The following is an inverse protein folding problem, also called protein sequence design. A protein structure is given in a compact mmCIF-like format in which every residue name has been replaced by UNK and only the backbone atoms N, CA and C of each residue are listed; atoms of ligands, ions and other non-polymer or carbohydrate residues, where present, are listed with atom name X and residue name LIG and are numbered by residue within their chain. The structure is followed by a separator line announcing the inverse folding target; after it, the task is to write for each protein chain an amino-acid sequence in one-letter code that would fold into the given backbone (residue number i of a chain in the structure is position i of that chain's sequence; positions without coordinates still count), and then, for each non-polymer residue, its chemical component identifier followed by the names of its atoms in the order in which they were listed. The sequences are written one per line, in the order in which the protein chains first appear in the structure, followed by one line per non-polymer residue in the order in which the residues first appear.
data_IF_286778534482
#
_entry.id   IF_286778534482
#
_cell.length_a   1.000
_cell.length_b   1.000
_cell.length_c   1.000
_cell.angle_alpha   90.00
_cell.angle_beta   90.00
_cell.angle_gamma   90.00
#
_symmetry.space_group_name_H-M   'P 1'
#
loop_
_entity.id
_entity.type
_entity.pdbx_description
1 polymer ?
#
# COMPACT_ATOMS: atom_id res chain seq x y z
N UNK A 1 10.76 37.32 -6.53
CA UNK A 1 9.62 37.44 -6.97
C UNK A 1 8.88 36.15 -6.70
N UNK A 2 7.79 35.64 -6.07
CA UNK A 2 8.05 34.66 -6.21
C UNK A 2 7.15 34.01 -7.06
N UNK A 3 7.93 32.84 -7.91
CA UNK A 3 7.16 32.00 -8.80
C UNK A 3 6.27 30.73 -8.12
N UNK A 4 5.22 31.26 -8.43
CA UNK A 4 3.89 30.16 -8.80
C UNK A 4 4.48 29.13 -9.48
N UNK A 5 5.14 28.16 -8.36
CA UNK A 5 5.19 26.68 -8.70
C UNK A 5 4.32 25.65 -9.08
N UNK A 6 3.54 25.68 -10.15
CA UNK A 6 2.44 25.06 -10.73
C UNK A 6 2.77 23.34 -10.57
N UNK A 7 2.33 23.08 -9.09
CA UNK A 7 1.80 21.49 -9.34
C UNK A 7 1.40 20.69 -10.33
N UNK A 8 1.78 19.81 -10.36
CA UNK A 8 1.54 18.80 -11.44
C UNK A 8 -0.42 18.11 -11.27
N UNK A 9 -1.04 18.76 -11.93
CA UNK A 9 -2.49 18.79 -12.21
C UNK A 9 -3.18 17.18 -12.25
N UNK A 10 -2.50 17.04 -13.72
CA UNK A 10 -2.67 15.82 -13.40
C UNK A 10 -2.84 14.08 -12.88
N UNK A 11 -1.20 14.12 -11.76
CA UNK A 11 -1.40 13.48 -10.72
C UNK A 11 -2.30 14.38 -9.81
N UNK A 12 -2.89 15.33 -9.80
CA UNK A 12 -3.52 15.40 -8.22
C UNK A 12 -4.64 14.97 -9.14
N UNK A 13 -5.15 15.15 -10.31
CA UNK A 13 -6.73 14.58 -10.82
C UNK A 13 -7.05 13.16 -10.69
N UNK A 14 -6.16 12.62 -11.40
CA UNK A 14 -5.81 11.04 -11.02
C UNK A 14 -5.75 10.26 -9.98
N UNK A 15 -5.78 11.06 -8.95
CA UNK A 15 -5.41 10.86 -7.27
C UNK A 15 -6.86 10.98 -6.95
N UNK A 16 -7.42 12.21 -7.34
CA UNK A 16 -8.84 12.89 -6.69
C UNK A 16 -10.12 11.25 -7.20
N UNK A 17 -9.74 11.53 -9.08
CA UNK A 17 -10.11 10.53 -9.49
C UNK A 17 -10.54 9.02 -8.70
N UNK A 18 -8.76 8.33 -8.48
CA UNK A 18 -9.29 7.07 -7.59
C UNK A 18 -9.90 7.45 -6.26
N UNK A 19 -10.01 8.18 -5.60
CA UNK A 19 -10.72 8.21 -4.69
C UNK A 19 -11.66 8.57 -4.53
N UNK A 20 -12.16 9.12 -5.29
CA UNK A 20 -13.87 9.14 -5.83
C UNK A 20 -14.67 8.45 -6.36
N UNK A 21 -13.71 7.44 -7.28
CA UNK A 21 -14.16 6.18 -7.73
C UNK A 21 -14.26 5.06 -6.40
N UNK A 22 -13.13 5.29 -5.20
CA UNK A 22 -13.40 4.50 -3.82
C UNK A 22 -14.52 4.69 -3.21
N UNK A 23 -14.87 6.04 -3.38
CA UNK A 23 -16.16 6.11 -2.69
C UNK A 23 -17.16 5.64 -2.88
N UNK A 24 -17.80 5.78 -4.08
CA UNK A 24 -18.42 5.34 -4.81
C UNK A 24 -18.50 3.11 -4.54
N UNK A 25 -16.85 2.42 -4.90
CA UNK A 25 -17.49 1.00 -4.22
C UNK A 25 -17.56 0.95 -3.16
N UNK A 26 -16.95 1.51 -2.22
CA UNK A 26 -17.08 1.20 -1.13
C UNK A 26 -18.29 1.36 -0.59
N UNK A 27 -19.17 2.43 -1.01
CA UNK A 27 -20.78 2.69 -0.71
C UNK A 27 -21.54 0.76 -1.44
N UNK A 28 -20.99 0.75 -2.94
CA UNK A 28 -21.73 -0.29 -3.14
C UNK A 28 -21.50 -1.57 -2.61
N UNK A 29 -20.00 -1.66 -1.97
CA UNK A 29 -19.22 -3.08 -1.35
C UNK A 29 -19.92 -3.09 -0.01
N UNK A 30 -20.40 -2.02 0.64
CA UNK A 30 -20.79 -2.05 1.42
C UNK A 30 -22.26 -2.28 2.25
N UNK A 31 -23.05 -2.00 1.17
CA UNK A 31 -24.80 -1.49 1.17
C UNK A 31 -25.48 -2.77 1.61
N UNK A 32 -24.81 -4.25 1.43
CA UNK A 32 -25.55 -5.21 2.03
C UNK A 32 -25.01 -5.41 3.47
N UNK A 33 -24.14 -4.85 4.42
CA UNK A 33 -23.79 -5.06 5.54
C UNK A 33 -24.80 -4.57 6.74
N UNK A 34 -26.20 -4.10 6.16
CA UNK A 34 -27.47 -3.70 7.07
C UNK A 34 -27.51 -4.87 7.51
N UNK A 35 -27.85 -6.07 6.64
CA UNK A 35 -28.84 -7.17 7.02
C UNK A 35 -27.57 -7.94 7.54
N UNK A 36 -26.36 -8.04 7.67
CA UNK A 36 -25.55 -8.92 8.61
C UNK A 36 -24.47 -7.91 9.27
N UNK A 37 -24.50 -7.08 9.93
CA UNK A 37 -23.56 -6.12 10.84
C UNK A 37 -22.43 -7.07 11.23
N UNK A 38 -20.81 -6.35 10.45
CA UNK A 38 -19.89 -6.92 11.02
C UNK A 38 -19.94 -6.52 12.89
N UNK A 39 -19.17 -7.78 13.19
CA UNK A 39 -19.61 -7.81 14.87
C UNK A 39 -18.65 -6.12 15.47
N UNK A 40 -19.89 -5.07 16.19
CA UNK A 40 -19.37 -4.16 16.90
C UNK A 40 -19.65 -2.98 15.59
N UNK A 41 -20.30 -3.20 14.06
CA UNK A 41 -20.46 -2.10 13.43
C UNK A 41 -22.03 -1.93 13.53
N UNK A 42 -22.72 -0.50 13.81
CA UNK A 42 -23.63 -0.35 13.73
C UNK A 42 -24.34 -0.84 12.08
N UNK A 43 -25.95 -1.15 12.04
CA UNK A 43 -26.09 -1.54 11.21
C UNK A 43 -27.52 0.17 10.31
N UNK A 44 -25.86 0.68 9.72
CA UNK A 44 -26.02 1.65 8.99
C UNK A 44 -25.68 2.04 7.78
N UNK A 45 -26.74 2.26 6.73
CA UNK A 45 -25.91 2.31 5.62
C UNK A 45 -24.87 2.65 5.28
N UNK A 46 -24.70 3.89 5.24
CA UNK A 46 -23.82 5.18 5.63
C UNK A 46 -22.67 4.50 6.26
N UNK A 47 -22.31 3.76 6.80
CA UNK A 47 -21.19 3.78 8.38
C UNK A 47 -20.14 3.86 7.64
N UNK A 48 -19.14 3.28 6.89
CA UNK A 48 -18.59 2.77 5.79
C UNK A 48 -18.21 3.51 5.08
N UNK A 49 -19.31 4.93 4.27
CA UNK A 49 -18.83 5.74 3.60
C UNK A 49 -18.48 6.97 4.26
N UNK A 50 -19.28 7.27 5.30
CA UNK A 50 -18.97 8.17 6.68
C UNK A 50 -17.75 7.72 7.22
N UNK A 51 -17.18 6.65 7.16
CA UNK A 51 -16.00 6.69 7.92
C UNK A 51 -14.56 6.67 7.14
N UNK A 52 -15.25 6.63 5.78
CA UNK A 52 -13.94 6.35 4.58
C UNK A 52 -14.29 8.13 4.52
N UNK A 53 -15.09 8.75 4.16
CA UNK A 53 -14.94 10.39 4.20
C UNK A 53 -14.42 11.01 4.90
N UNK A 54 -14.69 10.76 6.50
CA UNK A 54 -13.96 11.38 7.46
C UNK A 54 -12.53 10.99 7.08
N UNK A 55 -12.03 9.90 7.05
CA UNK A 55 -10.75 9.57 6.03
C UNK A 55 -9.93 10.75 4.57
N UNK A 56 -10.89 10.61 3.89
CA UNK A 56 -10.51 11.01 2.63
C UNK A 56 -10.00 12.78 3.73
N UNK A 57 -11.11 13.41 4.34
CA UNK A 57 -11.14 14.40 4.89
C UNK A 57 -9.79 14.94 5.70
N UNK A 58 -9.05 13.73 6.26
CA UNK A 58 -8.00 13.98 7.51
C UNK A 58 -7.06 13.83 6.19
N UNK A 59 -7.08 12.93 5.12
CA UNK A 59 -6.32 12.41 4.68
C UNK A 59 -5.48 13.67 3.79
N UNK A 60 -6.92 14.65 3.13
CA UNK A 60 -6.99 15.69 1.94
C UNK A 60 -5.85 16.94 2.83
N UNK A 61 -5.85 16.87 4.17
CA UNK A 61 -5.21 17.81 5.55
C UNK A 61 -3.88 17.64 5.04
N UNK A 62 -3.91 16.32 5.68
CA UNK A 62 -2.74 15.52 5.38
C UNK A 62 -1.79 15.85 4.41
N UNK A 63 -2.44 15.75 3.21
CA UNK A 63 -1.86 15.53 1.84
C UNK A 63 -1.47 17.31 1.53
N UNK A 64 -2.33 18.34 1.72
CA UNK A 64 -2.13 19.57 1.87
C UNK A 64 -0.96 20.41 2.51
N UNK A 65 -0.36 19.76 3.65
CA UNK A 65 0.05 19.97 4.81
C UNK A 65 1.76 19.73 4.02
N UNK A 66 1.70 17.94 4.03
CA UNK A 66 2.42 17.51 3.03
C UNK A 66 3.20 18.49 1.34
N UNK A 67 2.18 18.90 1.55
CA UNK A 67 2.60 19.75 -0.44
C UNK A 67 3.05 20.87 -0.02
N UNK A 68 2.72 21.90 1.24
CA UNK A 68 3.30 23.17 1.45
C UNK A 68 4.66 23.00 2.13
N UNK A 69 4.80 21.80 2.67
CA UNK A 69 5.95 21.79 3.44
C UNK A 69 7.33 21.24 2.36
N UNK A 70 8.34 21.87 2.70
CA UNK A 70 9.29 21.89 1.85
C UNK A 70 9.96 20.04 2.08
N UNK A 71 10.01 19.43 1.00
CA UNK A 71 10.67 18.29 1.21
C UNK A 71 11.83 17.89 1.46
N UNK A 72 13.01 18.98 1.04
CA UNK A 72 14.28 19.26 1.80
C UNK A 72 13.86 18.89 3.45
N UNK A 73 13.37 19.81 3.72
CA UNK A 73 13.23 19.46 5.77
C UNK A 73 13.14 18.00 5.53
N UNK A 74 12.72 16.68 5.17
CA UNK A 74 12.50 15.72 5.51
C UNK A 74 14.12 14.73 5.24
N UNK A 75 14.89 15.40 4.93
CA UNK A 75 16.03 14.68 4.72
C UNK A 75 17.32 15.49 5.95
N UNK A 76 16.33 16.32 6.94
CA UNK A 76 17.00 16.28 8.38
C UNK A 76 17.52 15.31 9.26
N UNK A 77 19.03 14.76 9.67
CA UNK A 77 18.88 13.87 10.75
C UNK A 77 17.68 13.13 11.31
N UNK A 78 17.71 14.46 12.71
CA UNK A 78 16.85 14.31 13.86
C UNK A 78 15.65 13.68 13.37
N UNK A 79 15.08 14.67 12.33
CA UNK A 79 13.57 14.38 12.32
C UNK A 79 13.41 13.20 11.43
N UNK A 80 14.40 12.29 10.83
CA UNK A 80 14.50 10.95 10.22
C UNK A 80 14.15 10.07 11.09
N UNK A 81 15.38 10.02 12.06
CA UNK A 81 15.99 9.10 13.39
C UNK A 81 14.07 9.37 14.17
N UNK A 82 14.02 10.26 14.39
CA UNK A 82 12.98 11.08 14.87
C UNK A 82 11.32 9.62 14.80
N UNK A 83 10.91 9.98 13.63
CA UNK A 83 10.04 9.43 12.64
C UNK A 83 10.23 7.85 12.42
N UNK A 84 11.88 7.42 12.67
CA UNK A 84 11.51 6.22 12.77
C UNK A 84 11.47 5.48 13.88
N UNK A 85 12.19 6.15 14.98
CA UNK A 85 11.84 5.83 16.46
C UNK A 85 10.63 5.65 16.76
N UNK A 86 9.85 6.87 16.41
CA UNK A 86 8.60 6.77 16.69
C UNK A 86 7.83 5.92 16.03
N UNK A 87 7.68 5.38 15.12
CA UNK A 87 6.86 4.14 13.96
C UNK A 87 7.49 2.98 14.44
N UNK A 88 8.77 2.96 15.22
CA UNK A 88 9.51 1.76 15.68
C UNK A 88 8.69 1.35 16.89
N UNK A 89 8.31 2.34 17.55
CA UNK A 89 7.38 2.02 19.15
C UNK A 89 6.33 1.91 18.90
N UNK A 90 5.48 2.72 17.51
CA UNK A 90 4.12 2.32 17.36
C UNK A 90 4.30 0.95 17.18
N UNK A 91 4.85 0.39 16.57
CA UNK A 91 5.04 -1.14 15.75
C UNK A 91 5.12 -1.70 16.79
N UNK A 92 6.17 -1.73 17.82
CA UNK A 92 6.28 -2.23 19.39
C UNK A 92 4.88 -2.05 19.82
N UNK A 93 4.18 -1.42 19.99
CA UNK A 93 3.28 -0.85 21.18
C UNK A 93 1.75 -1.42 20.26
N UNK A 94 1.81 -1.73 19.34
CA UNK A 94 0.57 -2.90 19.05
C UNK A 94 0.36 -4.27 19.19
N UNK A 95 2.24 -4.87 19.15
CA UNK A 95 2.02 -6.02 19.58
C UNK A 95 1.72 -6.56 21.54
N UNK A 96 1.49 -5.56 21.99
CA UNK A 96 0.51 -5.43 22.96
C UNK A 96 -0.76 -5.60 23.30
N UNK A 97 -0.85 -5.33 22.15
CA UNK A 97 -2.71 -4.44 22.37
C UNK A 97 -3.55 -6.23 22.00
N UNK A 98 -5.13 -5.90 21.72
CA UNK A 98 -5.64 -6.95 21.87
C UNK A 98 -5.77 -7.18 20.30
N UNK A 99 -5.93 -8.72 20.27
CA UNK A 99 -6.10 -8.78 18.78
C UNK A 99 -7.11 -8.12 17.95
N UNK A 100 -7.22 -7.84 17.03
CA UNK A 100 -8.31 -7.77 15.60
C UNK A 100 -7.78 -8.74 14.78
N UNK A 101 -9.54 -9.62 14.56
CA UNK A 101 -9.46 -10.76 13.33
C UNK A 101 -8.27 -11.52 13.81
N UNK A 102 -7.90 -11.84 14.79
CA UNK A 102 -6.79 -12.87 15.03
C UNK A 102 -5.16 -11.97 14.54
N UNK A 103 -5.42 -10.44 14.50
CA UNK A 103 -4.11 -10.46 14.32
C UNK A 103 -3.58 -9.07 14.89
N UNK A 104 -2.32 -8.55 15.76
CA UNK A 104 -2.18 -7.48 16.57
C UNK A 104 -1.01 -6.60 15.60
N UNK A 105 -2.34 -5.58 14.22
CA UNK A 105 -1.47 -4.83 13.91
C UNK A 105 -2.21 -3.36 13.61
N UNK A 106 -3.71 -3.29 14.56
CA UNK A 106 -3.97 -1.95 14.43
C UNK A 106 -3.96 -1.25 15.97
N UNK A 107 -3.74 -0.08 15.76
CA UNK A 107 -4.43 0.19 16.90
C UNK A 107 -5.71 1.23 16.64
N UNK A 108 -6.57 1.03 17.68
CA UNK A 108 -8.18 1.56 17.78
C UNK A 108 -7.51 2.69 18.26
N UNK A 109 -8.40 3.61 18.13
CA UNK A 109 -8.48 4.99 18.79
C UNK A 109 -9.93 5.27 18.37
N UNK A 110 -11.16 4.40 18.46
CA UNK A 110 -12.52 4.31 18.41
C UNK A 110 -13.36 5.09 17.07
N UNK A 111 -13.12 6.20 16.49
CA UNK A 111 -13.90 6.25 15.18
C UNK A 111 -12.71 6.01 14.11
N UNK A 112 -11.42 5.79 14.24
CA UNK A 112 -10.30 5.64 13.68
C UNK A 112 -9.42 4.38 13.80
N UNK A 113 -9.13 3.76 13.26
CA UNK A 113 -7.86 2.69 13.59
C UNK A 113 -6.79 3.13 12.57
N UNK A 114 -6.07 3.03 13.65
CA UNK A 114 -3.91 3.24 13.00
C UNK A 114 -3.18 1.79 13.04
N UNK A 115 -2.68 1.94 11.79
CA UNK A 115 -2.08 0.87 11.09
C UNK A 115 -0.29 1.53 11.29
N UNK A 116 0.50 1.48 12.43
CA UNK A 116 1.52 1.64 12.26
C UNK A 116 2.71 1.49 11.37
N UNK A 117 2.66 -0.21 10.41
CA UNK A 117 2.74 -0.53 9.23
C UNK A 117 3.08 -0.04 8.17
N UNK A 118 1.53 0.92 7.88
CA UNK A 118 1.50 1.41 7.04
C UNK A 118 2.49 3.21 6.47
N UNK A 119 2.53 3.85 8.05
CA UNK A 119 3.36 4.61 8.67
C UNK A 119 5.26 4.34 8.44
N UNK A 120 5.18 2.73 8.78
CA UNK A 120 6.40 2.48 8.50
C UNK A 120 6.81 2.52 7.11
N UNK A 121 6.37 2.06 5.88
CA UNK A 121 6.79 2.41 4.54
C UNK A 121 7.22 3.63 4.22
N UNK A 122 6.25 4.94 4.64
CA UNK A 122 6.78 6.39 4.28
C UNK A 122 8.14 6.41 5.04
N UNK A 123 8.19 6.09 6.57
CA UNK A 123 9.10 6.37 7.02
C UNK A 123 10.51 5.63 6.20
N UNK A 124 10.50 4.57 6.35
CA UNK A 124 11.41 3.67 5.59
C UNK A 124 12.07 4.32 4.30
N UNK A 125 11.12 4.79 2.91
CA UNK A 125 11.15 5.47 2.20
C UNK A 125 12.04 7.09 2.49
N UNK A 126 11.51 7.11 3.31
CA UNK A 126 12.54 8.98 3.70
C UNK A 126 13.74 8.62 4.13
N UNK A 127 13.86 7.24 5.34
CA UNK A 127 15.46 6.96 5.65
C UNK A 127 16.31 6.89 4.24
N UNK A 128 15.20 5.80 3.57
CA UNK A 128 16.52 5.34 2.84
C UNK A 128 16.84 6.23 1.63
N UNK A 129 16.01 7.52 1.17
CA UNK A 129 16.44 8.42 0.59
C UNK A 129 17.66 9.49 1.17
N UNK A 130 17.29 9.64 2.15
CA UNK A 130 18.11 10.39 3.06
C UNK A 130 19.76 9.58 3.59
N UNK A 131 19.03 8.21 3.49
CA UNK A 131 20.65 7.65 3.73
C UNK A 131 21.52 7.30 2.50
N UNK A 132 20.78 7.01 1.53
CA UNK A 132 20.97 6.80 0.13
C UNK A 132 21.52 7.98 -0.45
N UNK A 133 21.34 8.98 -0.44
CA UNK A 133 21.63 10.75 -0.74
C UNK A 133 22.99 11.00 -0.61
N UNK A 134 23.29 10.00 0.75
CA UNK A 134 24.75 10.73 1.27
C UNK A 134 25.55 10.16 1.11
N UNK A 135 25.10 8.92 0.48
CA UNK A 135 26.55 7.77 0.16
C UNK A 135 26.70 7.55 -1.59
N UNK A 136 26.38 8.91 -2.07
CA UNK A 136 26.69 8.66 -3.80
C UNK A 136 28.16 8.25 -3.69
N UNK A 137 28.81 7.22 -4.48
CA UNK A 137 30.13 7.21 -4.92
C UNK A 137 29.99 5.38 -4.36
N UNK A 138 30.08 5.15 -3.07
CA UNK A 138 29.76 4.55 -2.30
C UNK A 138 28.29 3.24 -1.59
N UNK A 139 27.87 3.77 -3.13
CA UNK A 139 26.58 2.58 -2.87
C UNK A 139 26.74 1.60 -2.98
N UNK A 140 27.91 0.39 -3.48
CA UNK A 140 28.24 -0.73 -3.62
C UNK A 140 29.25 -1.40 -2.06
N UNK A 141 29.10 -0.20 -1.88
CA UNK A 141 30.44 -0.72 -0.51
C UNK A 141 29.38 -1.58 0.73
N UNK A 142 29.84 -2.93 0.81
CA UNK A 142 29.24 -3.47 1.70
C UNK A 142 29.01 -3.30 2.97
N UNK A 143 30.03 -3.12 3.83
CA UNK A 143 29.80 -2.27 5.25
C UNK A 143 28.79 -0.85 5.74
N UNK A 144 29.56 -0.53 4.34
CA UNK A 144 29.03 1.47 4.91
C UNK A 144 28.11 1.62 4.42
N UNK A 145 27.27 0.58 3.11
CA UNK A 145 25.73 0.96 2.56
C UNK A 145 24.99 -0.38 2.48
N UNK A 146 25.60 -1.65 2.07
CA UNK A 146 24.43 -2.52 1.93
C UNK A 146 23.64 -3.18 3.72
N UNK A 147 25.22 -3.71 4.64
CA UNK A 147 25.19 -3.89 5.85
C UNK A 147 23.88 -2.78 6.59
N UNK A 148 23.81 -1.80 6.40
CA UNK A 148 23.08 -0.84 7.51
C UNK A 148 21.52 -0.86 6.70
N UNK A 149 21.33 -0.18 5.61
CA UNK A 149 20.24 -0.80 4.72
C UNK A 149 19.74 -2.30 4.78
N UNK A 150 20.19 -3.07 5.31
CA UNK A 150 19.98 -4.79 5.26
C UNK A 150 19.42 -4.77 7.11
N UNK A 151 20.10 -4.35 7.63
CA UNK A 151 19.76 -4.01 9.37
C UNK A 151 18.55 -2.96 9.27
N UNK A 152 18.41 -2.29 8.68
CA UNK A 152 17.14 -1.25 9.38
C UNK A 152 16.06 -2.07 8.03
N UNK A 153 16.00 -2.59 7.40
CA UNK A 153 15.06 -3.99 6.46
C UNK A 153 15.03 -5.16 7.22
N UNK A 154 15.48 -5.25 8.03
CA UNK A 154 15.48 -6.50 8.06
C UNK A 154 14.81 -6.38 9.89
N UNK A 155 14.99 -5.12 10.79
CA UNK A 155 14.42 -4.58 11.56
C UNK A 155 12.88 -4.31 11.84
N UNK A 156 12.84 -3.53 10.52
CA UNK A 156 11.39 -3.51 10.55
C UNK A 156 10.59 -4.51 9.97
N UNK A 157 11.12 -5.29 8.78
CA UNK A 157 10.28 -6.19 8.46
C UNK A 157 9.95 -7.59 9.89
N UNK A 158 10.93 -7.47 10.68
CA UNK A 158 11.15 -8.69 11.64
C UNK A 158 10.03 -8.10 12.44
N UNK A 159 9.93 -6.48 12.78
CA UNK A 159 8.53 -6.22 13.64
C UNK A 159 7.25 -6.61 13.15
N UNK A 160 7.39 -6.18 11.82
CA UNK A 160 6.07 -6.53 10.71
C UNK A 160 5.85 -7.91 10.81
N UNK A 161 6.87 -8.85 10.50
CA UNK A 161 6.33 -10.66 10.59
C UNK A 161 6.02 -10.66 12.32
N UNK A 162 5.99 -10.18 12.95
CA UNK A 162 6.10 -10.52 14.41
C UNK A 162 4.43 -10.12 14.52
N UNK A 163 3.85 -9.46 13.70
CA UNK A 163 2.26 -9.18 13.48
C UNK A 163 1.66 -9.87 12.38
N UNK A 164 1.93 -11.02 12.28
CA UNK A 164 2.07 -12.04 10.95
C UNK A 164 1.17 -11.39 9.58
N UNK A 165 2.58 -10.13 9.47
CA UNK A 165 1.96 -9.49 8.21
C UNK A 165 3.18 -9.29 7.16
N UNK A 166 3.06 -10.61 6.31
CA UNK A 166 4.05 -11.10 5.43
C UNK A 166 4.07 -10.27 4.36
N UNK A 167 2.94 -9.54 3.83
CA UNK A 167 2.61 -8.83 2.68
C UNK A 167 3.13 -7.27 2.60
N UNK A 168 3.04 -6.78 3.94
CA UNK A 168 3.87 -5.49 4.24
C UNK A 168 5.14 -6.02 4.14
N UNK A 169 5.87 -6.69 4.69
CA UNK A 169 6.98 -7.16 4.50
C UNK A 169 7.66 -6.76 3.67
N UNK A 170 7.00 -7.76 2.51
CA UNK A 170 8.10 -7.82 1.05
C UNK A 170 7.53 -6.65 0.51
N UNK A 171 6.45 -5.82 0.42
CA UNK A 171 6.67 -4.33 0.38
C UNK A 171 7.35 -3.62 0.69
N UNK A 172 8.49 -3.50 2.13
CA UNK A 172 9.74 -3.24 2.28
C UNK A 172 10.36 -3.67 1.56
N UNK A 173 10.93 -4.44 0.97
CA UNK A 173 11.99 -5.02 0.13
C UNK A 173 11.85 -4.96 -1.19
N UNK A 174 10.47 -4.87 -1.39
CA UNK A 174 10.41 -3.98 -3.40
C UNK A 174 10.57 -2.63 -3.01
N UNK A 175 10.14 -1.63 -2.11
CA UNK A 175 10.70 -0.51 -2.40
C UNK A 175 12.26 -0.27 -2.00
N UNK A 176 12.94 -0.69 -0.78
CA UNK A 176 14.11 -0.66 -0.58
C UNK A 176 15.37 -0.95 -2.23
N UNK A 177 14.64 -2.31 -2.64
CA UNK A 177 15.31 -2.62 -4.13
C UNK A 177 15.30 -2.00 -4.82
N UNK A 178 13.69 -1.09 -5.23
CA UNK A 178 13.90 -0.22 -6.23
C UNK A 178 15.06 1.38 -5.98
N UNK A 179 14.35 1.69 -4.95
CA UNK A 179 15.28 2.53 -4.58
C UNK A 179 16.82 2.35 -4.73
N UNK A 180 17.18 1.43 -3.97
CA UNK A 180 18.55 0.72 -4.24
C UNK A 180 19.15 0.93 -5.73
N UNK A 181 18.17 0.43 -6.63
CA UNK A 181 18.36 -0.06 -8.28
C UNK A 181 18.83 1.47 -8.36
N UNK A 182 17.68 2.25 -8.60
CA UNK A 182 18.19 4.01 -8.65
C UNK A 182 19.24 4.48 -8.29
N UNK A 183 19.49 4.06 -6.98
CA UNK A 183 21.21 5.00 -6.80
C UNK A 183 22.42 4.35 -7.18
N UNK A 184 21.63 3.22 -7.95
CA UNK A 184 23.21 3.06 -8.92
C UNK A 184 23.83 1.49 -8.44
N UNK A 185 23.25 0.62 -7.19
CA UNK A 185 23.50 -0.90 -7.01
C UNK A 185 23.93 -1.53 -7.70
N UNK A 186 24.89 -1.78 -8.37
CA UNK A 186 25.30 -3.17 -9.37
C UNK A 186 24.44 -4.36 -9.00
N UNK A 187 24.04 -4.95 -10.78
CA UNK A 187 22.77 -5.93 -10.03
C UNK A 187 23.08 -7.31 -9.28
N UNK A 188 24.66 -7.69 -9.13
CA UNK A 188 25.00 -8.59 -8.58
C UNK A 188 24.68 -8.88 -7.03
N UNK A 189 24.65 -7.34 -6.13
CA UNK A 189 24.08 -7.36 -4.94
C UNK A 189 22.16 -8.13 -4.88
N UNK A 190 21.64 -7.46 -6.19
CA UNK A 190 20.37 -7.67 -6.31
C UNK A 190 20.17 -9.63 -6.31
N UNK A 191 21.33 -10.12 -6.59
CA UNK A 191 21.17 -11.74 -7.18
C UNK A 191 21.45 -12.50 -5.80
N UNK A 192 22.78 -11.76 -5.24
CA UNK A 192 22.84 -11.85 -3.72
C UNK A 192 21.78 -11.86 -2.58
N UNK A 193 21.06 -10.50 -2.85
CA UNK A 193 19.99 -10.29 -1.91
C UNK A 193 19.09 -11.92 -2.06
N UNK A 194 18.59 -11.80 -3.38
CA UNK A 194 17.67 -13.07 -3.92
C UNK A 194 17.80 -14.13 -3.19
N UNK A 195 19.22 -14.90 -3.46
CA UNK A 195 19.85 -15.84 -3.08
C UNK A 195 19.80 -16.06 -1.82
N UNK A 196 19.63 -15.10 -0.62
CA UNK A 196 19.26 -15.22 0.47
C UNK A 196 17.58 -14.81 1.03
N UNK A 197 17.04 -14.04 0.59
CA UNK A 197 16.07 -13.23 0.66
C UNK A 197 15.26 -14.62 0.63
N UNK A 198 14.97 -15.48 -0.61
CA UNK A 198 13.83 -15.71 -1.47
C UNK A 198 13.80 -17.04 -0.14
N UNK A 199 15.04 -17.83 -0.10
CA UNK A 199 15.05 -19.01 0.72
C UNK A 199 14.49 -18.66 1.98
N UNK A 200 14.93 -17.47 2.80
CA UNK A 200 14.70 -17.35 4.08
C UNK A 200 12.83 -16.81 4.04
N UNK A 201 12.70 -16.30 3.27
CA UNK A 201 10.77 -15.92 3.12
C UNK A 201 10.19 -17.51 2.84
N UNK A 202 10.94 -18.13 2.08
CA UNK A 202 10.27 -19.44 1.94
C UNK A 202 10.07 -20.16 3.21
N UNK A 203 11.55 -20.72 3.51
CA UNK A 203 11.45 -21.02 5.32
C UNK A 203 10.60 -20.98 6.24
N UNK A 204 10.36 -19.17 6.21
CA UNK A 204 9.51 -19.23 7.04
C UNK A 204 8.12 -19.05 6.56
N UNK A 205 7.57 -18.82 5.27
CA UNK A 205 6.30 -19.07 4.68
C UNK A 205 5.59 -20.58 5.27
N UNK A 206 7.17 -21.54 4.97
CA UNK A 206 6.82 -23.10 5.22
C UNK A 206 6.83 -23.55 7.07
N UNK A 207 7.26 -22.52 7.47
CA UNK A 207 7.53 -22.82 8.94
C UNK A 207 6.09 -22.98 9.91
N UNK A 208 4.82 -22.77 9.20
CA UNK A 208 3.92 -22.65 10.20
C UNK A 208 2.58 -23.53 9.38
N UNK A 209 1.72 -24.21 9.88
CA UNK A 209 0.44 -24.68 9.13
C UNK A 209 -0.02 -23.65 8.79
N UNK A 210 -0.08 -22.67 9.13
CA UNK A 210 -1.47 -22.00 8.38
C UNK A 210 -0.81 -20.89 7.10
N UNK A 211 0.21 -21.27 7.16
CA UNK A 211 0.78 -20.00 6.48
C UNK A 211 1.47 -21.10 4.64
N UNK A 212 1.67 -22.36 5.20
CA UNK A 212 1.83 -23.43 4.30
C UNK A 212 0.08 -23.96 4.15
N UNK A 213 -0.78 -23.34 4.25
CA UNK A 213 -2.29 -23.83 3.85
C UNK A 213 -2.41 -22.54 3.05
N UNK A 214 -2.30 -21.93 3.35
CA UNK A 214 -2.27 -20.19 2.39
C UNK A 214 -1.32 -20.97 0.89
N UNK A 215 -0.54 -21.46 1.26
CA UNK A 215 0.30 -20.95 -0.20
C UNK A 215 0.06 -22.09 -0.90
N UNK A 216 -0.65 -24.16 -0.12
CA UNK A 216 -1.46 -24.58 -0.86
C UNK A 216 -3.01 -24.48 -1.47
N UNK A 217 -3.51 -23.96 -0.71
CA UNK A 217 -4.78 -22.91 -1.67
C UNK A 217 -4.18 -22.32 -2.46
N UNK A 218 -3.30 -21.20 -2.53
CA UNK A 218 -3.15 -20.64 -3.95
C UNK A 218 -3.20 -21.25 -4.99
N UNK A 219 -2.24 -23.00 -5.15
CA UNK A 219 -1.99 -23.64 -6.53
C UNK A 219 -2.77 -24.09 -6.35
N UNK A 220 -3.93 -25.00 -5.49
CA UNK A 220 -5.15 -25.90 -5.12
C UNK A 220 -6.64 -24.96 -4.64
N UNK A 221 -6.85 -24.38 -5.79
CA UNK A 221 -7.91 -23.08 -4.57
C UNK A 221 -9.28 -24.26 -4.82
N UNK A 222 -9.47 -25.03 -5.61
CA UNK A 222 -10.45 -25.95 -5.77
C UNK A 222 -10.33 -26.63 -5.01
N UNK A 223 -9.61 -27.41 -4.24
CA UNK A 223 -9.01 -28.39 -3.35
C UNK A 223 -10.09 -28.24 -2.04
N UNK A 224 -10.03 -26.56 -1.86
CA UNK A 224 -11.27 -26.53 -0.29
C UNK A 224 -11.66 -25.28 -1.01
N UNK A 225 -12.50 -25.39 -1.60
CA UNK A 225 -13.65 -24.49 -2.20
C UNK A 225 -14.59 -23.54 -1.57
N UNK A 226 -15.01 -24.14 -0.32
CA UNK A 226 -15.62 -23.53 0.66
C UNK A 226 -14.62 -23.42 1.85
N UNK A 227 -13.60 -23.53 2.02
CA UNK A 227 -12.15 -22.89 3.34
C UNK A 227 -11.31 -22.21 2.59
N UNK A 228 -10.19 -22.75 2.76
CA UNK A 228 -8.69 -21.77 2.54
C UNK A 228 -8.87 -21.28 1.08
N UNK A 229 -9.73 -21.77 -0.11
CA UNK A 229 -9.78 -21.23 -1.91
C UNK A 229 -10.89 -20.41 -1.73
N UNK A 230 -11.64 -20.32 -0.88
CA UNK A 230 -13.04 -19.50 -0.88
C UNK A 230 -12.96 -18.30 -1.15
N UNK A 231 -11.63 -17.33 -0.61
CA UNK A 231 -11.81 -15.73 -0.83
C UNK A 231 -11.05 -15.46 -2.51
N UNK A 232 -9.87 -16.63 -2.81
CA UNK A 232 -9.43 -16.56 -4.35
C UNK A 232 -10.54 -16.82 -5.34
N UNK A 233 -11.40 -17.70 -5.05
CA UNK A 233 -12.02 -18.30 -6.06
C UNK A 233 -13.22 -17.45 -6.15
N UNK A 234 -14.21 -17.08 -5.09
CA UNK A 234 -15.35 -15.86 -5.02
C UNK A 234 -14.69 -14.61 -5.82
N UNK A 235 -13.53 -14.07 -5.45
CA UNK A 235 -12.81 -13.34 -6.52
C UNK A 235 -12.47 -13.50 -7.56
N UNK A 236 -12.27 -14.38 -8.13
CA UNK A 236 -12.31 -14.68 -9.81
C UNK A 236 -13.48 -14.43 -10.39
N UNK A 237 -14.40 -15.33 -9.71
CA UNK A 237 -16.10 -15.51 -10.41
C UNK A 237 -16.45 -14.09 -10.17
N UNK A 238 -15.96 -13.27 -9.27
CA UNK A 238 -16.42 -11.69 -9.36
C UNK A 238 -16.25 -11.29 -10.85
N UNK A 239 -14.67 -10.67 -10.86
CA UNK A 239 -14.04 -10.54 -12.30
C UNK A 239 -14.38 -10.87 -12.71
N UNK A 240 -14.70 -12.59 -13.42
CA UNK A 240 -15.28 -13.21 -14.74
C UNK A 240 -16.47 -12.91 -15.08
N UNK A 241 -17.74 -12.88 -13.95
CA UNK A 241 -19.21 -12.58 -13.80
C UNK A 241 -19.40 -10.84 -14.61
N UNK A 242 -18.57 -10.41 -14.72
CA UNK A 242 -18.76 -8.69 -15.26
C UNK A 242 -18.54 -8.79 -16.16
N UNK A 243 -17.69 -9.34 -16.98
CA UNK A 243 -17.50 -9.11 -18.55
C UNK A 243 -16.67 -7.73 -18.80
N UNK A 244 -17.36 -7.57 -20.10
CA UNK A 244 -16.60 -6.40 -20.63
C UNK A 244 -17.15 -5.18 -20.12
N UNK A 245 -18.27 -4.89 -19.97
CA UNK A 245 -19.16 -3.68 -19.37
C UNK A 245 -19.63 -3.64 -18.10
N UNK A 246 -19.34 -5.09 -17.29
CA UNK A 246 -19.49 -4.80 -16.01
C UNK A 246 -21.60 -5.49 -15.96
N UNK A 247 -21.74 -5.45 -14.86
CA UNK A 247 -23.51 -6.12 -14.27
C UNK A 247 -23.96 -4.56 -13.93
N UNK A 248 -23.35 -3.33 -13.67
CA UNK A 248 -23.69 -1.96 -13.29
C UNK A 248 -23.66 -2.08 -12.02
N UNK A 249 -23.54 -0.81 -11.89
CA UNK A 249 -22.94 -0.33 -10.43
C UNK A 249 -24.54 -0.69 -9.46
N UNK A 250 -23.93 -1.48 -8.08
CA UNK A 250 -24.91 -1.86 -7.44
C UNK A 250 -25.11 -3.20 -7.98
N UNK A 251 -25.34 -3.97 -8.93
CA UNK A 251 -26.24 -5.14 -9.50
C UNK A 251 -24.84 -6.20 -9.43
N UNK A 252 -23.48 -5.74 -8.85
CA UNK A 252 -22.54 -6.71 -8.00
C UNK A 252 -24.12 -8.17 -7.06
N UNK A 253 -23.35 -9.35 -7.06
CA UNK A 253 -23.80 -10.69 -6.79
C UNK A 253 -22.71 -11.03 -5.50
N UNK A 254 -21.64 -10.80 -5.33
CA UNK A 254 -20.42 -11.52 -4.75
C UNK A 254 -20.20 -10.47 -3.16
N UNK A 255 -21.10 -9.49 -3.11
CA UNK A 255 -20.99 -8.61 -2.32
C UNK A 255 -22.06 -8.85 -1.23
N UNK A 256 -22.91 -9.65 -2.08
CA UNK A 256 -24.30 -10.52 -1.42
C UNK A 256 -23.63 -11.76 -0.64
N UNK A 257 -22.33 -11.44 0.98
CA UNK A 257 -21.90 -12.38 1.60
C UNK A 257 -20.98 -12.97 0.94
N UNK A 258 -20.69 -13.58 -0.28
CA UNK A 258 -20.06 -14.82 -1.10
C UNK A 258 -18.81 -14.52 -1.02
N UNK A 259 -18.25 -12.57 -1.37
CA UNK A 259 -16.86 -12.43 -0.98
C UNK A 259 -16.48 -11.79 0.13
N UNK A 260 -15.83 -12.49 1.53
CA UNK A 260 -15.88 -11.82 2.87
C UNK A 260 -15.05 -10.25 2.87
N UNK A 261 -15.31 -9.39 3.28
CA UNK A 261 -14.48 -8.17 3.40
C UNK A 261 -14.85 -7.39 1.93
N UNK A 262 -15.61 -7.61 1.52
CA UNK A 262 -15.36 -6.90 -0.56
C UNK A 262 -14.89 -5.49 -0.66
N UNK A 263 -15.24 -4.40 0.60
CA UNK A 263 -14.95 -3.18 0.53
C UNK A 263 -13.56 -2.62 1.26
N UNK A 264 -12.81 -3.71 1.50
CA UNK A 264 -11.54 -3.82 1.83
C UNK A 264 -10.45 -4.00 1.18
N UNK A 265 -9.76 -5.38 1.25
CA UNK A 265 -9.00 -6.16 0.31
C UNK A 265 -8.94 -6.45 -1.44
N UNK A 266 -10.35 -6.88 -1.34
CA UNK A 266 -10.95 -7.49 -2.52
C UNK A 266 -11.93 -6.15 -3.62
N UNK A 267 -11.78 -4.80 -2.91
CA UNK A 267 -12.72 -3.89 -4.03
C UNK A 267 -12.22 -4.11 -5.18
N UNK A 268 -10.97 -4.28 -5.39
CA UNK A 268 -11.13 -4.11 -7.12
C UNK A 268 -11.82 -6.01 -7.72
N UNK A 269 -11.92 -6.92 -7.21
CA UNK A 269 -12.96 -8.37 -7.51
C UNK A 269 -14.20 -7.40 -8.01
N UNK A 270 -15.18 -6.24 -6.86
CA UNK A 270 -16.37 -5.92 -7.00
C UNK A 270 -16.23 -4.44 -8.37
N UNK A 271 -14.72 -3.93 -8.58
CA UNK A 271 -14.96 -3.07 -9.54
C UNK A 271 -14.91 -3.82 -11.00
N UNK A 272 -14.13 -4.97 -10.55
CA UNK A 272 -14.29 -5.89 -12.10
C UNK A 272 -15.77 -6.35 -12.25
N UNK A 273 -16.39 -7.00 -11.33
CA UNK A 273 -18.03 -7.66 -11.34
C UNK A 273 -18.63 -6.30 -12.02
N UNK A 274 -18.70 -5.27 -11.31
CA UNK A 274 -20.06 -4.26 -11.60
C UNK A 274 -19.35 -3.13 -12.74
N UNK A 275 -18.34 -2.78 -12.69
CA UNK A 275 -17.85 -1.83 -14.34
C UNK A 275 -16.71 -3.12 -14.81
N UNK A 276 -16.91 -4.15 -15.13
CA UNK A 276 -16.19 -4.78 -15.70
C UNK A 276 -14.68 -4.59 -16.50
N UNK A 277 -14.26 -5.32 -17.39
CA UNK A 277 -13.13 -5.14 -18.20
C UNK A 277 -12.30 -3.08 -18.17
N UNK A 278 -13.66 -2.39 -18.48
CA UNK A 278 -13.05 -1.22 -18.71
C UNK A 278 -12.84 -0.77 -17.64
N UNK A 279 -13.41 -1.44 -16.16
CA UNK A 279 -13.41 -0.25 -14.70
C UNK A 279 -12.19 -0.88 -14.53
N UNK A 280 -11.82 -2.48 -14.56
CA UNK A 280 -10.44 -2.31 -14.52
C UNK A 280 -9.40 -2.00 -15.05
N UNK A 281 -9.64 -1.46 -16.30
CA UNK A 281 -8.69 -1.01 -17.15
C UNK A 281 -8.55 0.99 -17.07
N UNK A 282 -9.59 1.06 -16.49
CA UNK A 282 -9.24 2.78 -15.98
C UNK A 282 -8.92 2.90 -14.65
N UNK A 283 -9.03 2.07 -13.69
CA UNK A 283 -8.07 1.90 -12.60
C UNK A 283 -6.88 1.54 -12.82
N UNK A 284 -6.06 0.53 -13.50
CA UNK A 284 -5.00 0.56 -13.99
C UNK A 284 -4.88 1.47 -14.80
N UNK A 285 -5.12 2.18 -15.20
CA UNK A 285 -4.64 3.22 -16.42
C UNK A 285 -3.94 4.61 -15.51
N UNK A 286 -5.20 4.80 -14.65
CA UNK A 286 -5.12 6.12 -13.63
C UNK A 286 -3.69 6.00 -12.37
N UNK A 287 -3.70 4.55 -11.72
CA UNK A 287 -2.67 3.94 -11.16
C UNK A 287 -1.14 4.05 -12.15
N UNK A 288 -1.37 4.13 -13.33
CA UNK A 288 0.39 4.02 -14.78
C UNK A 288 0.07 5.81 -14.54
N UNK A 289 -0.84 6.17 -14.47
CA UNK A 289 -0.50 8.12 -14.38
C UNK A 289 -0.23 8.72 -13.44
N UNK A 290 -0.62 8.30 -12.20
CA UNK A 290 0.00 8.58 -10.68
C UNK A 290 1.61 7.84 -10.84
N UNK A 291 1.92 6.97 -11.08
CA UNK A 291 2.99 6.26 -11.42
C UNK A 291 3.84 7.25 -12.62
N UNK A 292 3.49 7.35 -13.72
CA UNK A 292 4.22 7.90 -14.45
C UNK A 292 4.99 9.71 -14.51
N UNK A 293 3.94 10.56 -13.38
CA UNK A 293 3.71 11.52 -12.93
C UNK A 293 4.72 11.54 -11.94
N UNK A 294 4.35 10.52 -10.88
CA UNK A 294 5.63 10.84 -9.73
C UNK A 294 6.61 10.50 -10.19
N UNK A 295 7.22 9.18 -10.74
CA UNK A 295 8.60 9.71 -11.58
C UNK A 295 9.07 10.37 -12.45
N UNK A 296 8.30 11.10 -12.63
CA UNK A 296 8.69 12.60 -14.12
C UNK A 296 9.10 13.48 -12.48
N UNK A 297 8.05 13.82 -11.85
CA UNK A 297 8.25 14.51 -10.68
C UNK A 297 9.74 14.13 -10.18
N UNK A 298 9.49 13.10 -10.00
CA UNK A 298 11.52 12.40 -9.23
C UNK A 298 12.77 12.67 -10.18
N UNK A 299 12.03 12.35 -11.27
CA UNK A 299 13.24 12.67 -12.25
C UNK A 299 13.91 13.93 -12.45
N UNK A 300 12.80 15.08 -12.27
CA UNK A 300 13.00 16.32 -12.19
C UNK A 300 13.51 17.27 -11.53
N UNK A 301 14.09 16.16 -10.09
CA UNK A 301 14.11 16.77 -8.81
C UNK A 301 15.61 17.66 -9.08
N UNK A 302 15.50 18.43 -8.36
CA UNK A 302 17.17 19.60 -8.29
C UNK A 302 17.99 18.46 -7.80
N UNK A 303 17.64 17.90 -6.50
CA UNK A 303 18.67 16.83 -6.06
C UNK A 303 18.85 15.49 -5.89
N UNK A 304 19.40 15.18 -5.65
CA UNK A 304 19.38 12.89 -4.98
C UNK A 304 18.59 13.03 -4.29
N UNK A 305 18.46 13.87 -3.03
CA UNK A 305 17.07 12.94 -2.01
C UNK A 305 16.45 13.08 -2.77
N UNK A 306 15.37 14.50 -3.48
CA UNK A 306 14.23 14.73 -3.96
C UNK A 306 14.64 14.05 -5.09
N UNK A 307 15.10 12.76 -6.05
CA UNK A 307 15.17 11.86 -6.85
C UNK A 307 14.63 10.30 -6.14
N UNK A 308 15.34 10.18 -5.25
CA UNK A 308 15.36 8.67 -4.52
C UNK A 308 13.90 9.55 -3.61
N UNK A 309 13.37 9.99 -3.09
CA UNK A 309 11.99 10.01 -1.92
C UNK A 309 11.45 10.29 -3.33
N UNK A 310 11.05 10.71 -4.36
CA UNK A 310 10.06 10.70 -5.15
C UNK A 310 9.81 9.54 -5.85
N UNK A 311 10.66 8.89 -6.26
CA UNK A 311 10.80 7.47 -6.82
C UNK A 311 10.66 6.67 -5.63
N UNK A 312 10.73 6.45 -4.94
CA UNK A 312 10.72 5.36 -3.66
C UNK A 312 9.17 5.47 -3.21
N UNK A 313 8.66 6.87 -2.93
CA UNK A 313 6.71 7.32 -3.20
C UNK A 313 5.88 6.82 -4.15
N UNK A 314 6.74 6.81 -5.37
CA UNK A 314 5.84 6.34 -6.66
C UNK A 314 5.47 4.99 -7.04
N UNK A 315 7.21 4.46 -6.05
CA UNK A 315 7.17 2.71 -6.32
C UNK A 315 6.17 2.31 -5.39
N UNK A 316 6.42 3.16 -3.92
CA UNK A 316 5.61 2.65 -2.78
C UNK A 316 3.71 2.43 -2.91
N UNK A 317 3.52 3.60 -3.73
CA UNK A 317 2.17 3.53 -4.17
C UNK A 317 1.71 2.15 -5.88
N UNK A 318 2.66 2.65 -6.22
CA UNK A 318 2.05 1.14 -7.40
C UNK A 318 2.34 0.02 -7.16
N UNK A 319 3.61 -0.47 -6.53
CA UNK A 319 3.56 -1.85 -5.60
C UNK A 319 2.89 -2.46 -4.87
N UNK A 320 2.48 -1.61 -4.06
CA UNK A 320 0.86 -1.77 -3.27
C UNK A 320 -0.69 -1.90 -4.43
N UNK A 321 -0.49 -1.34 -5.09
CA UNK A 321 -1.56 -1.43 -5.89
C UNK A 321 -1.45 -2.68 -6.65
N UNK A 322 -0.04 -3.14 -7.32
CA UNK A 322 -0.04 -4.15 -8.33
C UNK A 322 -0.25 -5.31 -6.95
N UNK A 323 0.54 -5.66 -5.98
CA UNK A 323 0.37 -6.59 -5.18
C UNK A 323 -1.16 -6.49 -4.98
N UNK A 324 -2.27 -6.29 -4.60
CA UNK A 324 -3.49 -5.98 -4.33
C UNK A 324 -4.19 -6.64 -5.60
N UNK A 325 -3.89 -6.19 -6.89
CA UNK A 325 -4.64 -6.40 -7.56
C UNK A 325 -4.12 -7.93 -7.83
N UNK A 326 -2.75 -8.64 -8.00
CA UNK A 326 -2.48 -9.66 -8.15
C UNK A 326 -3.07 -10.60 -7.17
N UNK A 327 -2.90 -10.23 -6.23
CA UNK A 327 -4.01 -11.52 -5.39
C UNK A 327 -5.19 -11.34 -5.11
N UNK A 328 -6.12 -9.90 -5.82
CA UNK A 328 -7.26 -9.93 -6.30
C UNK A 328 -7.74 -11.07 -7.64
N UNK A 329 -6.88 -10.86 -9.04
CA UNK A 329 -6.94 -12.19 -9.89
C UNK A 329 -5.75 -13.14 -9.71
N UNK A 330 -5.97 -14.14 -8.31
CA UNK A 330 -5.50 -15.35 -7.77
C UNK A 330 -3.90 -15.39 -8.57
N UNK A 331 -3.21 -13.97 -8.66
CA UNK A 331 -1.69 -14.44 -9.58
C UNK A 331 -1.10 -14.12 -8.01
N UNK A 332 -1.24 -13.72 -6.97
CA UNK A 332 -0.14 -13.94 -5.77
C UNK A 332 -1.25 -14.17 -4.94
N UNK A 333 -0.70 -15.14 -3.38
CA UNK A 333 -1.49 -15.63 -2.44
C UNK A 333 -2.47 -14.95 -1.52
N UNK A 334 -4.01 -15.03 -1.04
CA UNK A 334 -4.67 -13.94 -0.35
C UNK A 334 -3.93 -13.54 0.52
N UNK A 335 -3.95 -12.26 0.61
CA UNK A 335 -3.12 -11.40 1.78
C UNK A 335 -4.07 -10.26 1.89
N UNK A 336 -4.23 -9.58 3.14
CA UNK A 336 -4.72 -8.12 3.36
C UNK A 336 -4.35 -6.85 3.17
N UNK A 337 -3.81 -6.79 2.29
CA UNK A 337 -3.11 -5.32 1.80
C UNK A 337 -4.24 -4.33 0.69
N UNK A 338 -4.69 -3.35 1.37
CA UNK A 338 -5.82 -2.20 0.64
C UNK A 338 -5.40 -1.92 -0.81
N UNK A 339 -6.34 -1.76 -1.74
CA UNK A 339 -5.40 -1.21 -2.67
C UNK A 339 -5.60 0.55 -2.28
N UNK A 340 -4.56 1.18 -2.83
CA UNK A 340 -4.22 2.46 -2.42
C UNK A 340 -5.81 3.21 -2.99
N UNK A 341 -6.26 4.25 -2.11
CA UNK A 341 -7.08 5.13 -2.58
C UNK A 341 -8.35 4.39 -3.01
N UNK A 342 -8.67 3.12 -3.22
CA UNK A 342 -9.94 2.48 -3.47
C UNK A 342 -10.51 2.14 -2.13
N UNK A 343 -9.40 1.09 -1.62
CA UNK A 343 -9.95 0.40 -0.29
C UNK A 343 -10.38 1.04 0.63
N UNK A 344 -11.25 0.72 1.40
CA UNK A 344 -11.35 0.75 3.24
C UNK A 344 -10.44 0.51 4.00
N UNK A 345 -9.81 1.46 4.39
CA UNK A 345 -8.44 1.90 5.65
C UNK A 345 -7.87 3.34 5.48
N UNK A 346 -8.33 3.59 6.93
CA UNK A 346 -8.00 5.24 7.05
C UNK A 346 -6.22 4.89 6.62
N UNK A 347 -5.70 4.00 7.77
CA UNK A 347 -3.97 4.99 7.28
C UNK A 347 -3.34 4.64 6.52
N UNK A 348 -3.85 3.48 5.35
CA UNK A 348 -3.30 3.52 4.13
C UNK A 348 -3.65 4.54 3.05
N UNK A 349 -4.67 4.62 3.33
CA UNK A 349 -5.19 6.20 2.51
C UNK A 349 -4.31 7.13 3.39
N UNK A 350 -4.26 7.67 4.28
CA UNK A 350 -3.51 8.67 4.85
C UNK A 350 -1.83 9.18 4.10
N UNK A 351 -1.05 7.66 4.29
CA UNK A 351 0.13 7.23 3.98
C UNK A 351 0.52 7.50 3.06
N UNK A 352 -0.56 7.04 1.93
CA UNK A 352 -0.59 7.36 0.44
C UNK A 352 -0.79 8.39 0.00
N UNK A 353 -1.58 9.86 0.52
CA UNK A 353 -2.07 10.80 0.36
C UNK A 353 -1.09 11.84 0.72
N UNK A 354 -0.32 11.45 1.69
CA UNK A 354 0.67 12.08 2.38
C UNK A 354 1.91 12.11 1.05
N UNK A 355 1.95 10.73 0.82
CA UNK A 355 3.04 10.44 -0.72
C UNK A 355 2.77 11.49 -1.65
N UNK A 356 1.20 11.70 -1.82
CA UNK A 356 1.16 12.29 -3.41
C UNK A 356 1.73 13.87 -2.97
N UNK A 357 1.05 14.20 -1.61
CA UNK A 357 1.40 15.49 -1.17
C UNK A 357 2.96 16.02 -1.29
N UNK A 358 3.57 15.30 -1.06
CA UNK A 358 5.26 14.92 -1.15
C UNK A 358 5.67 14.79 -2.78
N UNK A 359 4.87 14.00 -3.09
CA UNK A 359 5.31 13.98 -4.91
C UNK A 359 4.73 15.28 -5.47
N UNK A 360 3.90 15.91 -5.06
CA UNK A 360 3.02 17.55 -5.84
C UNK A 360 3.97 18.35 -5.26
N UNK A 361 4.54 18.46 -4.07
CA UNK A 361 5.83 19.25 -3.90
C UNK A 361 6.92 19.30 -4.13
N UNK A 362 7.29 18.00 -4.83
CA UNK A 362 8.75 17.45 -5.86
C UNK A 362 8.21 18.45 -6.95
N UNK A 363 7.12 17.99 -7.70
CA UNK A 363 6.76 18.89 -9.38
C UNK A 363 6.73 20.21 -9.20
N UNK A 364 6.50 21.01 -7.89
CA UNK A 364 6.71 22.82 -7.88
C UNK A 364 8.33 22.86 -7.60
N UNK A 365 9.28 22.20 -7.23
CA UNK A 365 10.55 22.43 -7.42
C UNK A 365 11.19 21.82 -8.70
N UNK A 366 10.84 21.07 -9.33
CA UNK A 366 11.24 20.65 -10.87
C UNK A 366 11.63 21.71 -12.09
N UNK A 367 12.63 21.43 -12.48
CA UNK A 367 13.22 22.54 -13.09
C UNK A 367 12.62 22.09 -14.97
#
# INVERSE_FOLDING_TARGET
MARKLASDRVLFVAVVLLVLLGLVMIYSASAMQIYLPAAGAPALPYFFLVKQGIGVLLGAVLMAGALLLDYRQMNRPRLVVAALVAVALALVAVLFRAPINGTRRWIDLGLLSVQPSEFAKLGLVVALAAFLSRREGEIDHPTKTLLPVAGLLAFFAGLVLLQPDFGTAVTYFVIAAAMLFLAGLRLRWFALATLLVVPTLTAYALSAQYRRDRLFSFFHPEADPLGKGFQALQSLIAVGTGGISGLGLGDGKQKLFFLPYPYTDFIFAIVGEELGLIGCVAVLALFGIVFTRGIRAAANAPDTFGRLLGTGLAVMIMAQALVNISVVLALLPTKGIPLPFLSYGGSALWTNLIAVGVLLNLSQHAS
#
